data_IF_836846791005
#
_entry.id   IF_836846791005
#
_cell.length_a   1.000
_cell.length_b   1.000
_cell.length_c   1.000
_cell.angle_alpha   90.00
_cell.angle_beta   90.00
_cell.angle_gamma   90.00
#
_symmetry.space_group_name_H-M   'P 1'
#
loop_
_entity.id
_entity.type
_entity.pdbx_description
1 polymer ?
#
# COMPACT_ATOMS: atom_id res chain seq x y z
N UNK A 1 -81.64 -36.16 -0.17
CA UNK A 1 -81.49 -34.96 -1.30
C UNK A 1 -80.91 -33.93 -1.06
N UNK A 2 -79.40 -33.77 -1.46
CA UNK A 2 -78.82 -32.25 -1.08
C UNK A 2 -79.30 -31.56 -2.66
N UNK A 3 -80.13 -30.12 -2.06
CA UNK A 3 -80.25 -29.52 -2.83
C UNK A 3 -78.84 -28.96 -3.64
N UNK A 4 -79.99 -28.48 -5.00
CA UNK A 4 -78.18 -28.20 -5.91
C UNK A 4 -77.91 -26.90 -5.83
N UNK A 5 -78.63 -26.25 -4.60
CA UNK A 5 -78.09 -25.08 -4.41
C UNK A 5 -77.01 -25.24 -3.02
N UNK A 6 -77.03 -26.18 -2.30
CA UNK A 6 -76.05 -26.44 -1.59
C UNK A 6 -74.69 -27.12 -1.56
N UNK A 7 -74.95 -27.69 -2.67
CA UNK A 7 -73.88 -28.48 -3.64
C UNK A 7 -73.00 -27.16 -3.82
N UNK A 8 -73.73 -26.30 -4.78
CA UNK A 8 -72.80 -25.04 -5.51
C UNK A 8 -71.98 -24.20 -4.36
N UNK A 9 -73.21 -23.94 -3.07
CA UNK A 9 -72.48 -23.44 -1.97
C UNK A 9 -71.02 -24.24 -0.69
N UNK A 10 -70.90 -25.14 -1.21
CA UNK A 10 -70.08 -26.19 -0.93
C UNK A 10 -68.60 -25.96 -1.89
N UNK A 11 -68.99 -26.15 -3.13
CA UNK A 11 -68.27 -25.83 -4.06
C UNK A 11 -67.24 -24.59 -3.92
N UNK A 12 -68.39 -23.35 -3.49
CA UNK A 12 -67.54 -22.35 -3.49
C UNK A 12 -66.94 -22.11 -2.31
N UNK A 13 -67.14 -22.22 -1.05
CA UNK A 13 -66.30 -22.49 -0.04
C UNK A 13 -65.06 -23.00 -0.05
N UNK A 14 -65.21 -24.60 -0.97
CA UNK A 14 -63.70 -25.29 -1.21
C UNK A 14 -63.00 -24.67 -2.22
N UNK A 15 -63.36 -24.47 -3.38
CA UNK A 15 -62.63 -23.42 -4.16
C UNK A 15 -61.73 -22.01 -3.17
N UNK A 16 -62.67 -21.36 -2.57
CA UNK A 16 -61.87 -20.39 -2.01
C UNK A 16 -61.22 -20.76 -0.69
N UNK A 17 -61.38 -21.78 -0.20
CA UNK A 17 -60.25 -22.49 0.68
C UNK A 17 -58.88 -23.02 0.28
N UNK A 18 -59.15 -23.47 -1.32
CA UNK A 18 -58.05 -23.76 -2.00
C UNK A 18 -57.39 -22.72 -2.50
N UNK A 19 -57.74 -21.61 -2.80
CA UNK A 19 -56.96 -20.44 -3.33
C UNK A 19 -56.41 -19.86 -2.49
N UNK A 20 -57.20 -19.42 -0.91
CA UNK A 20 -56.41 -19.19 0.17
C UNK A 20 -55.28 -20.14 0.78
N UNK A 21 -55.01 -21.58 0.44
CA UNK A 21 -54.29 -22.33 0.99
C UNK A 21 -53.16 -21.92 -0.25
N UNK A 22 -53.58 -22.03 -1.45
CA UNK A 22 -52.62 -21.90 -2.84
C UNK A 22 -52.01 -20.63 -2.23
N UNK A 23 -52.42 -19.24 -1.95
CA UNK A 23 -51.87 -18.16 -1.82
C UNK A 23 -50.94 -17.92 -0.58
N UNK A 24 -51.54 -18.69 0.47
CA UNK A 24 -50.89 -19.08 1.51
C UNK A 24 -49.12 -19.78 1.48
N UNK A 25 -49.31 -21.09 1.18
CA UNK A 25 -48.21 -21.13 0.69
C UNK A 25 -47.26 -21.06 -0.55
N UNK A 26 -48.21 -19.92 -1.33
CA UNK A 26 -46.77 -18.91 -2.48
C UNK A 26 -46.44 -18.11 -1.66
N UNK A 27 -46.82 -17.36 -0.90
CA UNK A 27 -46.73 -16.36 -0.01
C UNK A 27 -45.51 -16.66 1.21
N UNK A 28 -45.40 -18.06 1.68
CA UNK A 28 -44.48 -18.84 2.48
C UNK A 28 -43.80 -19.46 1.75
N UNK A 29 -43.57 -19.49 0.29
CA UNK A 29 -42.45 -19.63 -0.39
C UNK A 29 -41.76 -19.09 -1.12
N UNK A 30 -42.97 -17.93 -1.14
CA UNK A 30 -41.99 -16.74 -1.61
C UNK A 30 -41.14 -15.38 -0.43
N UNK A 31 -41.61 -15.45 0.86
CA UNK A 31 -40.33 -15.23 1.72
C UNK A 31 -39.76 -15.79 1.84
N UNK A 32 -39.96 -16.92 2.09
CA UNK A 32 -38.29 -17.92 2.58
C UNK A 32 -37.41 -17.81 1.21
N UNK A 33 -37.79 -18.09 -0.02
CA UNK A 33 -36.69 -17.14 -1.04
C UNK A 33 -36.24 -15.90 -0.85
N UNK A 34 -36.95 -15.38 -0.77
CA UNK A 34 -36.41 -13.49 -0.46
C UNK A 34 -35.59 -13.38 0.88
N UNK A 35 -35.70 -14.76 1.83
CA UNK A 35 -34.89 -14.21 3.51
C UNK A 35 -33.51 -14.92 2.64
N UNK A 36 -33.78 -15.84 2.01
CA UNK A 36 -32.14 -16.58 1.50
C UNK A 36 -31.97 -15.60 1.26
N UNK A 37 -32.25 -15.07 -0.36
CA UNK A 37 -31.37 -13.64 -1.07
C UNK A 37 -31.24 -13.21 -0.14
N UNK A 38 -31.57 -12.58 0.68
CA UNK A 38 -30.94 -11.70 1.73
C UNK A 38 -30.08 -12.21 2.65
N UNK A 39 -29.62 -13.48 3.28
CA UNK A 39 -29.05 -13.73 3.79
C UNK A 39 -27.76 -13.75 3.16
N UNK A 40 -27.70 -13.71 2.13
CA UNK A 40 -26.72 -14.49 0.67
C UNK A 40 -26.07 -13.18 0.30
N UNK A 41 -26.70 -12.27 0.59
CA UNK A 41 -26.37 -10.51 -0.23
C UNK A 41 -25.43 -10.15 1.20
N UNK A 42 -26.19 -10.18 2.34
CA UNK A 42 -25.56 -10.08 3.62
C UNK A 42 -24.04 -10.21 3.94
N UNK A 43 -24.00 -12.04 3.49
CA UNK A 43 -22.82 -12.28 3.50
C UNK A 43 -21.85 -12.09 3.01
N UNK A 44 -22.19 -11.72 1.29
CA UNK A 44 -21.08 -11.36 1.02
C UNK A 44 -21.10 -9.75 0.62
N UNK A 45 -22.14 -9.16 1.27
CA UNK A 45 -21.56 -7.41 1.93
C UNK A 45 -20.75 -7.56 3.25
N UNK A 46 -20.82 -8.23 4.44
CA UNK A 46 -20.13 -8.24 4.70
C UNK A 46 -18.33 -8.47 4.68
N UNK A 47 -18.63 -9.84 3.85
CA UNK A 47 -17.44 -10.19 3.71
C UNK A 47 -16.59 -9.22 2.62
N UNK A 48 -17.10 -8.25 1.38
CA UNK A 48 -16.61 -7.37 0.52
C UNK A 48 -16.04 -5.87 1.53
N UNK A 49 -17.02 -5.49 2.50
CA UNK A 49 -16.68 -4.71 3.56
C UNK A 49 -15.53 -5.07 4.22
N UNK A 50 -15.49 -6.40 4.67
CA UNK A 50 -14.63 -6.78 6.06
C UNK A 50 -13.06 -6.44 4.92
N UNK A 51 -12.93 -6.94 3.62
CA UNK A 51 -11.66 -7.23 2.77
C UNK A 51 -11.29 -6.04 2.52
N UNK A 52 -12.27 -5.24 2.14
CA UNK A 52 -12.04 -4.01 1.29
C UNK A 52 -12.50 -2.73 2.47
N UNK A 53 -12.24 -2.67 3.63
CA UNK A 53 -12.38 -1.79 4.29
C UNK A 53 -11.70 -2.23 5.83
N UNK A 54 -12.40 -3.01 6.42
CA UNK A 54 -12.61 -3.68 7.75
C UNK A 54 -10.90 -4.00 7.85
N UNK A 55 -10.62 -4.83 7.19
CA UNK A 55 -8.96 -5.48 7.30
C UNK A 55 -7.85 -4.62 7.29
N UNK A 56 -8.23 -3.17 6.59
CA UNK A 56 -7.12 -2.50 6.17
C UNK A 56 -6.94 -1.61 7.21
N UNK A 57 -8.39 -1.25 8.02
CA UNK A 57 -8.37 -0.51 9.14
C UNK A 57 -7.97 -1.29 10.66
N UNK A 58 -8.23 -2.59 10.42
CA UNK A 58 -7.37 -3.92 11.81
C UNK A 58 -5.99 -3.84 11.45
N UNK A 59 -5.45 -3.93 10.51
CA UNK A 59 -3.71 -4.10 10.09
C UNK A 59 -3.20 -2.85 10.42
N UNK A 60 -3.82 -1.56 10.03
CA UNK A 60 -2.71 -0.11 10.72
C UNK A 60 -3.03 0.06 12.13
N UNK A 61 -4.60 0.08 12.54
CA UNK A 61 -4.38 0.06 13.56
C UNK A 61 -3.43 -0.50 14.82
N UNK A 62 -3.98 -1.81 14.49
CA UNK A 62 -2.34 -2.59 15.16
C UNK A 62 -1.47 -2.77 15.20
N UNK A 63 -1.06 -2.73 13.83
CA UNK A 63 0.57 -2.46 13.27
C UNK A 63 1.13 -1.52 13.50
N UNK A 64 0.64 -0.51 13.09
CA UNK A 64 0.96 0.86 12.75
C UNK A 64 0.71 1.68 13.06
N UNK A 65 -0.49 2.09 14.49
CA UNK A 65 -1.35 3.26 14.75
C UNK A 65 0.26 3.95 15.25
N UNK A 66 0.90 3.40 16.30
CA UNK A 66 1.90 3.98 17.04
C UNK A 66 3.38 4.30 16.44
N UNK A 67 3.36 5.63 16.45
CA UNK A 67 4.36 6.18 15.74
C UNK A 67 6.01 6.04 16.39
N UNK A 68 7.26 5.88 15.63
CA UNK A 68 8.22 5.08 16.85
C UNK A 68 8.82 6.44 17.79
N UNK A 69 9.00 6.05 18.43
CA UNK A 69 9.91 6.98 19.23
C UNK A 69 8.98 8.28 20.04
N UNK A 70 7.73 8.01 20.04
CA UNK A 70 7.16 8.93 20.90
C UNK A 70 6.75 8.80 22.13
N UNK A 71 6.68 7.36 22.63
CA UNK A 71 7.31 7.18 24.04
C UNK A 71 7.99 6.84 24.87
N UNK A 72 9.10 7.46 24.27
CA UNK A 72 11.34 7.32 24.56
C UNK A 72 10.71 8.44 25.90
N UNK A 73 11.32 8.14 26.76
CA UNK A 73 11.87 8.98 28.02
C UNK A 73 12.50 10.79 27.52
N UNK A 74 13.17 10.66 26.13
CA UNK A 74 13.62 11.43 25.17
C UNK A 74 13.08 12.02 24.44
N UNK A 75 11.65 11.75 23.74
CA UNK A 75 10.98 12.52 23.47
C UNK A 75 9.97 13.14 24.61
N UNK A 76 10.22 13.37 25.90
CA UNK A 76 9.09 13.55 27.14
C UNK A 76 10.20 14.90 27.58
N UNK A 77 11.54 14.88 27.54
CA UNK A 77 12.30 15.90 28.11
C UNK A 77 12.84 16.52 27.33
N UNK A 78 12.76 16.59 26.28
CA UNK A 78 13.44 17.61 25.35
C UNK A 78 11.91 18.59 24.47
N UNK A 79 11.08 18.58 24.88
CA UNK A 79 9.76 19.14 24.65
C UNK A 79 9.47 19.79 23.21
N UNK A 80 10.71 19.00 21.69
CA UNK A 80 10.55 19.26 20.74
C UNK A 80 9.63 18.39 20.24
N UNK A 81 8.55 18.98 19.66
CA UNK A 81 7.52 18.49 18.75
C UNK A 81 8.31 17.39 17.41
N UNK A 82 8.16 15.95 17.66
CA UNK A 82 8.84 14.89 16.92
C UNK A 82 8.05 15.76 15.70
N UNK A 83 8.73 15.86 14.70
CA UNK A 83 8.14 15.45 13.00
C UNK A 83 8.06 14.36 12.54
N UNK A 84 6.49 13.84 12.57
CA UNK A 84 5.96 12.97 11.95
C UNK A 84 5.98 12.35 10.56
N UNK A 85 6.75 11.94 9.36
CA UNK A 85 6.74 11.58 8.57
C UNK A 85 6.58 10.30 7.48
N UNK A 86 5.09 10.57 6.97
CA UNK A 86 5.59 8.96 6.38
C UNK A 86 5.90 8.96 5.07
N UNK A 87 6.83 7.88 4.73
CA UNK A 87 7.85 7.35 3.59
C UNK A 87 7.12 6.69 2.56
N UNK A 88 6.64 6.94 1.71
CA UNK A 88 6.75 5.78 0.91
C UNK A 88 7.30 5.98 -0.46
N UNK A 89 7.86 4.69 -1.25
CA UNK A 89 8.52 4.37 -2.40
C UNK A 89 7.78 3.43 -3.37
N UNK A 90 7.92 3.64 -4.73
CA UNK A 90 7.83 2.70 -5.89
C UNK A 90 6.39 2.15 -6.07
N UNK A 91 5.36 3.83 -5.49
CA UNK A 91 4.22 3.28 -6.20
C UNK A 91 3.95 2.75 -7.05
N UNK A 92 4.64 3.01 -8.85
CA UNK A 92 4.56 2.04 -9.93
C UNK A 92 2.94 2.57 -9.98
N UNK A 93 2.50 3.59 -10.52
CA UNK A 93 1.19 3.68 -10.81
C UNK A 93 1.28 3.31 -12.05
N UNK A 94 0.15 2.49 -12.89
CA UNK A 94 0.64 1.93 -14.05
C UNK A 94 -0.05 2.55 -14.82
N UNK A 95 0.93 2.97 -16.19
CA UNK A 95 0.50 3.34 -17.61
C UNK A 95 -0.29 2.34 -18.54
N UNK A 96 -0.10 3.02 -19.54
CA UNK A 96 -1.59 2.10 -20.70
C UNK A 96 -0.88 1.16 -21.44
N UNK A 97 0.43 0.90 -21.24
CA UNK A 97 1.55 0.46 -22.40
C UNK A 97 1.79 -0.99 -21.74
N UNK A 98 2.23 -1.14 -20.28
CA UNK A 98 2.58 -2.31 -19.86
C UNK A 98 1.27 -3.44 -18.74
N UNK A 99 0.14 -1.97 -18.80
CA UNK A 99 -0.65 -2.06 -17.83
C UNK A 99 -1.76 -3.47 -18.40
N UNK A 100 -2.12 -4.65 -17.82
CA UNK A 100 -3.53 -5.07 -17.56
C UNK A 100 -4.63 -4.56 -16.74
N UNK A 101 -5.95 -4.11 -17.80
CA UNK A 101 -7.12 -3.14 -17.18
C UNK A 101 -7.41 -3.52 -15.76
N UNK A 102 -7.49 -5.22 -15.67
CA UNK A 102 -7.94 -5.18 -14.24
C UNK A 102 -7.11 -5.64 -12.85
N UNK A 103 -5.80 -5.73 -13.36
CA UNK A 103 -4.60 -5.65 -12.81
C UNK A 103 -4.50 -3.93 -12.04
N UNK A 104 -4.33 -3.50 -13.07
CA UNK A 104 -4.52 -1.57 -13.01
C UNK A 104 -5.56 -1.39 -11.51
N UNK A 105 -6.55 -1.37 -12.22
CA UNK A 105 -7.88 -1.68 -10.97
C UNK A 105 -7.52 -2.11 -9.87
N UNK A 106 -7.36 -3.38 -9.77
CA UNK A 106 -7.16 -3.73 -8.69
C UNK A 106 -5.88 -3.12 -7.80
N UNK A 107 -4.73 -2.68 -8.54
CA UNK A 107 -3.47 -2.18 -7.64
C UNK A 107 -3.81 -1.21 -7.30
N UNK A 108 -4.19 -0.06 -7.99
CA UNK A 108 -4.83 1.18 -7.71
C UNK A 108 -5.88 1.47 -6.62
N UNK A 109 -6.70 0.48 -6.79
CA UNK A 109 -8.10 0.19 -5.68
C UNK A 109 -7.00 -0.03 -4.43
N UNK A 110 -5.97 -1.18 -4.24
CA UNK A 110 -5.35 -1.34 -3.47
C UNK A 110 -4.52 -0.07 -2.56
N UNK A 111 -3.87 0.41 -3.41
CA UNK A 111 -2.70 1.52 -3.20
C UNK A 111 -4.04 3.17 -2.42
N UNK A 112 -5.10 3.11 -2.91
CA UNK A 112 -6.16 4.01 -2.92
C UNK A 112 -6.43 3.71 -1.13
N UNK A 113 -7.23 2.53 -1.33
CA UNK A 113 -7.60 2.25 -0.23
C UNK A 113 -6.19 2.05 1.27
N UNK A 114 -5.29 1.18 1.08
CA UNK A 114 -3.64 1.39 2.22
C UNK A 114 -4.16 3.00 2.19
N UNK A 115 -3.72 4.21 1.48
CA UNK A 115 -2.73 5.23 1.63
C UNK A 115 -3.83 6.11 2.81
N UNK A 116 -5.65 6.10 1.96
CA UNK A 116 -7.09 6.89 2.54
C UNK A 116 -7.18 6.51 4.18
N UNK A 117 -6.59 5.38 4.47
CA UNK A 117 -7.24 4.53 5.94
C UNK A 117 -5.80 5.00 6.94
N UNK A 118 -4.67 4.72 6.11
CA UNK A 118 -3.28 4.93 6.94
C UNK A 118 -3.06 6.43 7.49
N UNK A 119 -3.06 7.27 6.15
CA UNK A 119 -3.54 8.87 6.53
C UNK A 119 -4.25 9.28 7.23
N UNK A 120 -5.58 8.73 7.28
CA UNK A 120 -6.62 9.18 8.25
C UNK A 120 -6.15 8.60 9.65
N UNK A 121 -5.80 7.61 9.94
CA UNK A 121 -5.43 6.95 11.41
C UNK A 121 -4.00 7.61 12.01
N UNK A 122 -2.77 8.00 11.10
CA UNK A 122 -1.54 8.42 11.51
C UNK A 122 -1.67 9.69 11.53
N UNK A 123 -2.41 10.36 10.54
CA UNK A 123 -2.22 12.30 10.36
C UNK A 123 -0.79 12.54 10.73
N UNK A 124 -0.24 12.08 8.99
CA UNK A 124 1.34 12.71 9.05
C UNK A 124 1.44 13.94 9.06
N UNK A 125 2.49 14.66 9.52
CA UNK A 125 3.27 16.15 9.24
C UNK A 125 3.46 16.39 7.67
N UNK A 126 4.23 15.37 7.39
CA UNK A 126 4.96 15.32 5.84
C UNK A 126 4.71 13.95 5.73
N UNK A 127 4.47 13.83 4.20
CA UNK A 127 4.31 12.80 3.16
C UNK A 127 5.73 12.97 2.17
N UNK A 128 6.35 11.68 2.10
CA UNK A 128 7.60 11.62 1.49
C UNK A 128 7.42 10.35 0.35
N UNK A 129 7.40 10.61 -1.22
CA UNK A 129 7.55 10.18 -1.88
C UNK A 129 8.93 10.04 -2.59
N UNK A 130 9.60 8.88 -2.60
CA UNK A 130 10.92 8.04 -3.03
C UNK A 130 10.79 7.36 -4.40
N UNK A 131 10.57 8.27 -5.51
CA UNK A 131 10.82 8.18 -6.65
C UNK A 131 9.93 6.94 -7.11
N UNK A 132 9.72 6.68 -8.27
CA UNK A 132 9.19 5.51 -9.24
C UNK A 132 7.60 5.77 -9.22
N UNK A 133 7.36 6.98 -8.75
CA UNK A 133 5.72 7.24 -8.25
C UNK A 133 4.61 6.69 -9.80
N UNK A 134 5.34 6.55 -11.13
CA UNK A 134 4.74 6.36 -12.17
C UNK A 134 5.34 4.86 -12.70
N UNK A 135 5.24 3.74 -13.42
CA UNK A 135 5.71 2.44 -14.38
C UNK A 135 6.40 2.99 -15.45
N UNK A 136 5.60 4.23 -16.37
CA UNK A 136 6.13 4.47 -17.83
C UNK A 136 6.11 5.96 -18.27
N UNK A 137 6.31 6.76 -16.67
CA UNK A 137 6.58 8.12 -17.06
C UNK A 137 7.83 8.33 -18.24
N UNK A 138 9.05 7.41 -17.66
CA UNK A 138 10.22 7.94 -18.60
C UNK A 138 10.24 7.78 -19.93
N UNK A 139 8.85 6.63 -20.52
CA UNK A 139 8.52 6.66 -21.76
C UNK A 139 7.40 6.70 -22.69
N UNK A 140 6.93 7.84 -21.95
CA UNK A 140 5.49 8.20 -21.76
C UNK A 140 5.49 9.70 -22.65
N UNK A 141 4.53 9.70 -23.36
CA UNK A 141 4.29 11.06 -24.06
C UNK A 141 3.09 11.90 -22.90
N UNK A 142 3.49 13.24 -23.03
CA UNK A 142 1.99 13.93 -22.02
C UNK A 142 1.29 13.73 -21.90
N UNK A 143 0.42 13.39 -23.02
CA UNK A 143 -1.39 13.28 -22.75
C UNK A 143 -1.48 11.73 -21.32
N UNK A 144 -0.05 11.10 -22.00
CA UNK A 144 -0.51 9.80 -20.35
C UNK A 144 0.25 10.01 -19.25
N UNK A 145 1.20 11.52 -19.22
CA UNK A 145 1.90 11.43 -18.39
C UNK A 145 0.64 12.20 -17.08
N UNK A 146 -0.08 12.90 -17.82
CA UNK A 146 -1.17 14.21 -17.56
C UNK A 146 -1.99 13.19 -16.48
N UNK A 147 -2.31 11.84 -17.38
CA UNK A 147 -3.64 10.94 -16.99
C UNK A 147 -2.42 10.16 -15.48
N UNK A 148 -1.33 9.60 -15.94
CA UNK A 148 -0.63 9.60 -14.45
C UNK A 148 -0.79 10.40 -13.44
N UNK A 149 -0.63 11.46 -13.93
CA UNK A 149 -0.68 12.45 -12.58
C UNK A 149 -1.83 12.58 -11.79
N UNK A 150 -3.27 12.44 -12.39
CA UNK A 150 -4.64 12.65 -12.43
C UNK A 150 -4.76 11.82 -11.37
N UNK A 151 -4.40 10.32 -11.71
CA UNK A 151 -4.09 9.33 -11.34
C UNK A 151 -3.35 8.98 -10.34
N UNK A 152 -2.22 9.50 -9.85
CA UNK A 152 -1.58 9.64 -8.58
C UNK A 152 -2.49 10.56 -7.82
N UNK A 153 -2.82 11.78 -8.27
CA UNK A 153 -3.98 12.93 -7.18
C UNK A 153 -5.13 12.22 -6.65
N UNK A 154 -6.06 10.74 -7.45
CA UNK A 154 -7.15 10.69 -6.80
C UNK A 154 -6.67 8.86 -6.21
N UNK A 155 -5.47 8.25 -6.15
CA UNK A 155 -4.98 7.44 -5.18
C UNK A 155 -4.58 7.91 -4.09
N UNK A 156 -3.86 8.81 -4.13
CA UNK A 156 -2.92 9.55 -3.33
C UNK A 156 -3.45 11.26 -2.34
N UNK A 157 -4.81 10.72 -2.40
CA UNK A 157 -5.69 12.07 -1.99
C UNK A 157 -5.16 12.61 -0.48
N UNK A 158 -4.70 13.82 -0.03
CA UNK A 158 -4.47 14.26 1.17
C UNK A 158 -4.77 15.93 1.22
N UNK A 159 -4.81 16.85 2.71
CA UNK A 159 -5.29 17.92 2.47
C UNK A 159 -3.73 18.52 2.81
N UNK A 160 -3.59 19.04 1.51
CA UNK A 160 -1.93 20.08 0.96
C UNK A 160 -1.53 21.31 2.28
N UNK A 161 -2.61 22.19 2.76
CA UNK A 161 -2.40 23.08 3.91
C UNK A 161 -1.99 22.27 5.13
N UNK A 162 -2.56 21.23 5.25
CA UNK A 162 -2.22 20.09 6.73
C UNK A 162 -0.89 19.44 6.80
N UNK A 163 -0.59 18.92 4.89
CA UNK A 163 0.32 18.19 5.13
C UNK A 163 1.66 18.66 3.88
N UNK A 164 2.60 18.62 4.28
CA UNK A 164 3.99 18.82 3.93
C UNK A 164 3.89 18.17 2.67
N UNK A 165 4.59 18.07 1.43
CA UNK A 165 4.19 16.78 0.25
C UNK A 165 5.84 17.27 -0.44
N UNK A 166 6.65 16.24 -0.52
CA UNK A 166 8.00 15.94 -0.89
C UNK A 166 8.19 14.62 -2.15
N UNK A 167 8.65 15.22 -2.78
CA UNK A 167 9.36 14.11 -3.72
C UNK A 167 10.62 13.54 -4.02
N UNK A 168 11.22 13.10 -4.22
CA UNK A 168 12.33 13.02 -5.38
C UNK A 168 12.08 11.95 -6.42
N UNK A 169 13.24 12.15 -7.64
CA UNK A 169 12.61 11.06 -8.56
C UNK A 169 12.89 9.80 -8.49
N UNK A 170 12.69 9.10 -9.37
CA UNK A 170 12.74 7.69 -9.95
C UNK A 170 13.15 7.02 -11.30
N UNK A 171 14.01 6.30 -11.47
CA UNK A 171 14.48 5.89 -12.86
C UNK A 171 13.32 5.99 -13.92
N UNK A 172 11.94 5.02 -13.14
CA UNK A 172 10.83 5.15 -14.21
C UNK A 172 10.12 6.77 -14.12
N UNK A 173 10.42 7.69 -13.34
CA UNK A 173 9.63 8.81 -13.87
C UNK A 173 10.38 9.96 -14.80
N UNK A 174 12.13 9.50 -14.72
CA UNK A 174 12.91 10.49 -15.30
C UNK A 174 13.96 10.35 -16.13
N UNK A 175 14.04 8.52 -16.52
CA UNK A 175 14.36 7.34 -17.19
C UNK A 175 16.38 7.26 -16.22
N UNK A 176 16.69 6.10 -16.64
CA UNK A 176 18.24 5.91 -15.68
C UNK A 176 18.90 6.72 -16.28
N UNK A 177 20.12 7.26 -15.79
CA UNK A 177 21.30 8.55 -16.11
C UNK A 177 21.30 8.54 -17.65
N UNK A 178 21.89 8.10 -18.45
CA UNK A 178 21.99 7.76 -20.12
C UNK A 178 20.83 8.49 -20.87
N UNK A 179 19.30 8.07 -19.91
CA UNK A 179 17.92 8.64 -20.81
C UNK A 179 17.38 9.78 -20.24
N UNK A 180 18.21 10.40 -19.19
CA UNK A 180 17.82 11.88 -18.23
C UNK A 180 18.73 12.35 -19.10
N UNK A 181 20.08 11.91 -19.28
CA UNK A 181 20.94 12.95 -19.96
C UNK A 181 20.29 13.22 -21.73
N UNK A 182 19.83 11.91 -22.54
CA UNK A 182 19.92 12.19 -23.80
C UNK A 182 18.28 12.90 -23.92
N UNK A 183 17.35 12.88 -22.85
CA UNK A 183 15.82 13.67 -22.68
C UNK A 183 15.94 14.30 -21.67
N UNK A 184 16.53 15.64 -21.53
CA UNK A 184 16.17 16.49 -20.30
C UNK A 184 14.56 17.05 -19.88
N UNK A 185 13.92 16.73 -20.88
CA UNK A 185 12.53 16.94 -20.84
C UNK A 185 12.05 16.13 -20.29
N UNK A 186 12.09 15.03 -19.58
CA UNK A 186 11.97 13.91 -18.94
C UNK A 186 12.22 14.96 -17.37
N UNK A 187 13.16 15.04 -17.13
CA UNK A 187 13.42 15.18 -15.68
C UNK A 187 13.07 17.09 -15.73
N UNK A 188 12.59 17.68 -16.62
CA UNK A 188 11.96 19.16 -16.54
C UNK A 188 11.03 18.76 -16.11
N UNK A 189 9.77 17.99 -16.93
CA UNK A 189 8.38 18.43 -16.43
C UNK A 189 8.03 17.48 -15.07
N UNK A 190 8.42 16.59 -15.07
CA UNK A 190 8.75 15.74 -13.59
C UNK A 190 9.22 16.70 -12.38
N UNK A 191 9.82 17.36 -12.49
CA UNK A 191 10.18 18.50 -11.53
C UNK A 191 9.85 19.44 -11.63
N UNK A 192 9.04 20.14 -12.10
CA UNK A 192 7.79 21.42 -12.64
C UNK A 192 6.56 20.45 -12.02
N UNK A 193 6.42 19.60 -12.27
CA UNK A 193 4.84 19.14 -11.36
C UNK A 193 5.06 18.72 -10.01
N UNK A 194 6.17 17.95 -9.74
CA UNK A 194 6.18 17.65 -8.25
C UNK A 194 6.74 18.37 -7.46
N UNK A 195 7.93 19.56 -7.84
CA UNK A 195 8.77 20.44 -7.45
C UNK A 195 9.94 19.76 -6.78
N UNK A 196 10.24 18.42 -7.46
CA UNK A 196 11.31 17.49 -6.82
C UNK A 196 12.74 17.81 -7.31
N UNK A 197 13.45 17.82 -6.52
CA UNK A 197 15.04 18.13 -6.70
C UNK A 197 15.68 17.52 -8.68
N UNK A 198 16.47 18.24 -8.83
CA UNK A 198 17.14 18.16 -10.42
C UNK A 198 17.91 17.51 -10.31
N UNK A 199 18.90 17.77 -9.01
CA UNK A 199 20.25 16.89 -7.91
C UNK A 199 20.37 17.07 -6.67
N UNK A 200 20.66 17.98 -5.89
CA UNK A 200 20.64 17.47 -4.80
C UNK A 200 20.47 18.68 -3.97
N UNK A 201 18.92 19.14 -3.26
CA UNK A 201 18.56 20.06 -2.37
C UNK A 201 18.71 19.71 -0.74
N UNK A 202 18.30 20.82 -0.16
CA UNK A 202 17.66 20.78 1.35
C UNK A 202 16.90 21.35 1.31
N UNK A 203 15.24 20.14 1.57
CA UNK A 203 14.72 21.26 2.04
C UNK A 203 13.82 21.44 2.92
N UNK A 204 13.25 22.94 2.86
CA UNK A 204 13.15 23.78 4.24
C UNK A 204 11.83 24.62 3.96
N UNK A 205 11.47 23.59 3.88
CA UNK A 205 9.35 23.48 4.67
C UNK A 205 9.22 24.16 5.93
N UNK A 206 8.02 24.84 5.90
CA UNK A 206 7.81 25.22 7.52
C UNK A 206 7.31 23.81 8.22
N UNK A 207 7.08 23.01 7.78
CA UNK A 207 6.98 21.84 9.31
C UNK A 207 8.33 21.11 9.20
N UNK A 208 9.39 21.05 8.30
CA UNK A 208 10.65 20.57 8.42
C UNK A 208 11.85 21.29 8.87
N UNK A 209 11.35 22.74 8.76
CA UNK A 209 12.50 23.67 9.15
C UNK A 209 13.83 23.63 10.33
N UNK A 210 13.80 22.67 10.75
CA UNK A 210 14.38 22.19 12.10
C UNK A 210 14.63 20.98 11.80
N UNK A 211 15.09 20.46 10.80
CA UNK A 211 15.51 18.86 10.23
C UNK A 211 16.45 19.48 9.14
N UNK A 212 17.41 19.21 8.60
CA UNK A 212 18.11 18.91 7.66
C UNK A 212 17.84 18.01 6.42
N UNK A 213 16.67 17.76 6.30
CA UNK A 213 16.44 16.95 4.93
C UNK A 213 17.16 17.34 3.29
N UNK A 214 18.14 16.22 3.25
CA UNK A 214 18.59 16.46 1.87
C UNK A 214 18.09 15.43 0.79
N UNK A 215 17.41 16.01 -0.08
CA UNK A 215 17.08 15.22 -1.04
C UNK A 215 17.66 15.18 -2.51
N UNK A 216 17.94 13.97 -3.21
CA UNK A 216 18.65 13.57 -4.23
C UNK A 216 18.02 12.98 -5.42
N UNK A 217 18.10 13.84 -6.42
CA UNK A 217 17.97 12.81 -7.58
C UNK A 217 19.49 12.16 -7.75
N UNK A 218 18.52 10.26 -7.40
CA UNK A 218 19.92 9.41 -7.97
C UNK A 218 20.46 9.09 -9.17
N UNK A 219 19.87 9.74 -10.32
CA UNK A 219 20.01 9.15 -11.76
C UNK A 219 21.40 10.44 -11.99
N UNK A 220 21.61 11.70 -11.15
CA UNK A 220 22.34 12.52 -11.77
C UNK A 220 23.73 11.93 -10.71
N UNK A 221 23.78 10.91 -9.83
CA UNK A 221 25.07 10.27 -9.38
C UNK A 221 25.44 9.22 -10.29
N UNK A 222 25.76 9.58 -11.08
CA UNK A 222 26.22 8.24 -12.13
C UNK A 222 27.67 8.39 -12.12
N UNK A 223 28.49 9.42 -11.45
CA UNK A 223 29.85 9.39 -11.35
C UNK A 223 31.13 9.68 -12.96
N UNK A 224 30.27 10.50 -13.56
CA UNK A 224 30.85 10.69 -14.94
C UNK A 224 30.81 12.30 -14.83
N UNK A 225 31.51 13.17 -15.87
CA UNK A 225 31.06 14.46 -15.93
C UNK A 225 30.58 15.21 -16.95
N UNK A 226 28.90 14.60 -17.25
CA UNK A 226 27.75 15.15 -17.59
C UNK A 226 27.41 16.59 -16.45
N UNK A 227 26.69 17.54 -17.14
CA UNK A 227 26.37 18.68 -16.75
C UNK A 227 25.32 18.37 -15.59
N UNK A 228 24.81 17.31 -14.85
CA UNK A 228 24.13 16.46 -13.90
C UNK A 228 24.73 16.21 -12.65
N UNK A 229 26.24 15.21 -13.24
CA UNK A 229 26.85 14.74 -12.50
C UNK A 229 27.57 16.28 -11.74
N UNK A 230 28.17 16.91 -12.98
CA UNK A 230 29.13 17.97 -12.22
C UNK A 230 28.25 19.15 -11.52
N UNK A 231 27.09 18.86 -11.74
CA UNK A 231 26.32 20.19 -10.55
C UNK A 231 26.25 19.71 -9.69
N UNK A 232 25.61 17.85 -9.02
CA UNK A 232 25.31 17.80 -8.35
C UNK A 232 26.88 17.38 -7.38
N UNK A 233 27.90 17.01 -7.65
CA UNK A 233 29.11 17.51 -6.97
C UNK A 233 29.41 18.64 -6.33
N UNK A 234 29.08 20.13 -6.72
CA UNK A 234 29.11 21.35 -6.60
C UNK A 234 27.78 21.84 -5.63
N UNK A 235 26.98 20.92 -5.91
CA UNK A 235 25.79 21.19 -4.79
C UNK A 235 26.18 20.61 -3.61
N UNK A 236 26.85 19.42 -3.56
CA UNK A 236 26.78 18.47 -2.60
C UNK A 236 28.17 19.40 -2.14
N UNK A 237 28.89 19.99 -2.43
CA UNK A 237 29.84 20.63 -1.84
C UNK A 237 29.74 21.83 -1.18
N UNK A 238 28.26 22.81 -1.27
CA UNK A 238 27.56 23.94 -1.06
C UNK A 238 27.03 23.87 0.09
N UNK A 239 26.12 22.26 0.16
CA UNK A 239 25.75 21.71 1.48
C UNK A 239 26.19 21.09 2.44
N UNK A 240 27.55 20.55 1.96
CA UNK A 240 28.89 20.36 3.07
C UNK A 240 28.84 21.62 3.56
N UNK A 241 29.15 22.94 3.02
CA UNK A 241 30.01 24.06 3.55
C UNK A 241 28.51 25.09 4.43
N UNK A 242 27.49 24.57 3.86
CA UNK A 242 26.25 25.37 4.81
C UNK A 242 26.05 24.14 6.22
N UNK A 243 25.90 23.27 5.63
CA UNK A 243 25.80 21.97 7.05
C UNK A 243 27.11 22.51 8.66
N UNK A 244 28.59 22.51 7.88
CA UNK A 244 29.11 23.08 8.50
C UNK A 244 28.88 24.10 9.25
N UNK A 245 28.59 25.51 8.51
CA UNK A 245 28.08 26.63 9.22
C UNK A 245 27.41 26.74 9.92
N UNK A 246 26.26 26.02 9.92
CA UNK A 246 25.20 25.55 10.72
C UNK A 246 25.51 24.90 12.05
N UNK A 247 26.27 24.00 11.86
CA UNK A 247 27.03 23.03 13.10
C UNK A 247 27.67 24.12 13.85
N UNK A 248 28.69 24.98 13.47
CA UNK A 248 29.54 25.66 14.10
C UNK A 248 28.89 26.89 14.36
N UNK A 249 27.73 27.51 13.89
CA UNK A 249 26.89 28.60 14.78
C UNK A 249 25.88 28.16 15.85
N UNK A 250 25.33 26.78 15.91
CA UNK A 250 24.65 26.19 16.67
C UNK A 250 24.78 25.21 16.70
N UNK A 251 25.71 24.31 17.19
CA UNK A 251 25.98 22.90 17.74
C UNK A 251 24.19 22.16 18.31
N UNK A 252 24.01 23.13 19.36
CA UNK A 252 22.75 22.52 19.89
C UNK A 252 21.41 22.36 19.06
N UNK A 253 21.19 23.29 18.15
CA UNK A 253 20.31 23.05 17.58
C UNK A 253 20.48 22.83 15.68
N UNK A 254 21.76 22.17 15.96
CA UNK A 254 22.23 21.54 14.86
C UNK A 254 21.41 20.39 14.21
N UNK A 255 20.97 19.69 13.23
CA UNK A 255 20.64 18.58 12.84
C UNK A 255 21.42 17.77 11.64
N UNK A 256 21.89 16.71 12.24
CA UNK A 256 22.21 15.88 11.50
C UNK A 256 21.95 15.54 10.24
N UNK A 257 21.92 15.70 9.25
CA UNK A 257 20.69 15.19 7.82
C UNK A 257 20.22 13.91 7.85
N UNK A 258 19.00 13.91 7.04
CA UNK A 258 18.57 12.62 6.74
C UNK A 258 18.24 12.75 4.99
N UNK A 259 19.40 11.65 4.76
CA UNK A 259 19.26 11.63 3.60
C UNK A 259 18.67 10.90 2.89
N UNK A 260 17.87 11.32 1.69
CA UNK A 260 16.42 10.90 0.89
C UNK A 260 16.91 10.51 -0.67
N UNK A 261 16.68 9.69 -1.24
CA UNK A 261 16.91 9.41 -2.75
C UNK A 261 16.33 8.20 -3.15
N UNK A 262 16.18 7.90 -4.51
CA UNK A 262 15.29 6.73 -5.01
C UNK A 262 16.38 5.25 -5.19
N UNK A 263 17.37 5.32 -5.97
CA UNK A 263 18.70 4.85 -5.87
C UNK A 263 19.37 4.45 -4.82
N UNK A 264 19.13 3.10 -3.87
CA UNK A 264 20.05 3.15 -2.80
C UNK A 264 21.60 3.17 -2.81
N UNK A 265 22.17 3.38 -1.90
CA UNK A 265 23.77 3.78 -1.29
C UNK A 265 24.35 2.27 -1.98
N UNK A 266 25.63 2.64 -2.40
CA UNK A 266 26.39 1.57 -2.95
C UNK A 266 26.40 0.25 -2.12
N UNK A 267 26.44 -0.96 -2.37
CA UNK A 267 26.70 -2.06 -1.58
C UNK A 267 26.44 -2.95 -2.64
N UNK A 268 27.45 -4.27 -2.12
CA UNK A 268 27.67 -5.47 -3.10
C UNK A 268 26.68 -6.30 -3.66
N UNK A 269 25.59 -6.17 -2.91
CA UNK A 269 24.83 -6.96 -3.03
C UNK A 269 23.41 -6.54 -2.07
N UNK A 270 21.58 -7.11 -2.47
CA UNK A 270 20.86 -7.24 -2.08
C UNK A 270 20.61 -8.35 -0.86
N UNK A 271 21.42 -9.34 -0.01
CA UNK A 271 21.49 -10.43 0.85
C UNK A 271 20.97 -9.73 2.26
N UNK A 272 20.93 -8.93 2.57
CA UNK A 272 20.48 -7.97 3.44
C UNK A 272 19.47 -7.65 3.55
N UNK A 273 18.61 -7.68 2.34
CA UNK A 273 17.05 -7.38 2.32
C UNK A 273 15.87 -7.96 2.72
N UNK A 274 15.16 -7.87 2.91
CA UNK A 274 13.85 -8.93 3.42
C UNK A 274 13.57 -9.57 1.95
N UNK A 275 14.04 -10.81 2.04
CA UNK A 275 13.28 -12.09 0.42
C UNK A 275 13.17 -13.16 1.33
N UNK A 276 12.65 -13.88 0.15
CA UNK A 276 12.36 -15.24 0.21
C UNK A 276 13.34 -16.33 -0.31
N UNK A 277 13.55 -17.26 0.74
CA UNK A 277 14.79 -18.41 0.19
C UNK A 277 14.87 -18.23 -1.18
N UNK A 278 13.47 -18.39 -2.05
CA UNK A 278 14.12 -18.75 -3.73
C UNK A 278 14.47 -17.49 -4.31
N UNK A 279 14.59 -16.51 -3.59
CA UNK A 279 15.50 -15.34 -4.33
C UNK A 279 17.07 -15.14 -3.87
N UNK A 280 17.52 -15.76 -2.91
CA UNK A 280 18.82 -15.77 -2.66
C UNK A 280 19.96 -15.62 -3.80
N UNK A 281 19.59 -17.02 -4.28
CA UNK A 281 20.41 -16.87 -5.72
C UNK A 281 20.55 -15.77 -7.04
N UNK A 282 19.47 -15.41 -7.10
CA UNK A 282 19.54 -13.89 -7.28
C UNK A 282 20.00 -12.86 -6.93
N UNK A 283 19.51 -12.47 -5.64
CA UNK A 283 19.90 -11.50 -4.88
C UNK A 283 21.99 -11.76 -4.25
N UNK A 284 22.44 -12.80 -4.33
CA UNK A 284 23.88 -12.85 -3.91
C UNK A 284 24.96 -12.32 -5.53
N UNK A 285 23.72 -12.47 -6.01
CA UNK A 285 25.09 -11.48 -7.44
C UNK A 285 25.34 -10.29 -7.06
N UNK A 286 26.55 -9.83 -8.09
CA UNK A 286 26.66 -8.10 -7.63
C UNK A 286 25.77 -7.21 -8.38
N UNK A 287 25.07 -6.03 -7.63
CA UNK A 287 24.62 -4.72 -7.60
C UNK A 287 25.19 -4.51 -8.84
N UNK A 288 24.76 -3.66 -9.74
CA UNK A 288 25.04 -3.25 -10.96
C UNK A 288 25.24 -1.64 -10.42
N UNK A 289 26.38 -0.94 -10.22
CA UNK A 289 26.54 0.50 -10.27
C UNK A 289 26.13 1.51 -11.37
N UNK A 290 24.94 2.24 -10.82
CA UNK A 290 24.80 3.42 -11.90
C UNK A 290 23.04 3.10 -12.23
N UNK A 291 22.58 2.09 -11.62
CA UNK A 291 21.42 0.93 -11.84
C UNK A 291 20.83 0.14 -10.94
N UNK A 292 21.21 -0.83 -9.93
CA UNK A 292 20.70 -0.77 -9.19
C UNK A 292 21.02 -0.36 -8.00
N UNK A 293 22.60 0.12 -7.94
CA UNK A 293 22.92 0.69 -6.63
C UNK A 293 23.71 2.10 -7.01
N UNK A 294 23.72 3.59 -6.54
CA UNK A 294 24.98 4.28 -6.79
C UNK A 294 26.34 3.40 -6.94
N UNK A 295 27.18 4.69 -7.42
CA UNK A 295 28.44 4.08 -7.67
C UNK A 295 28.96 4.41 -6.36
N UNK A 296 30.13 3.76 -6.23
CA UNK A 296 30.81 3.87 -4.33
C UNK A 296 31.57 4.83 -4.16
N UNK A 297 32.30 5.49 -5.45
CA UNK A 297 32.80 7.31 -4.99
C UNK A 297 31.20 8.19 -4.69
N UNK A 298 30.23 7.97 -5.42
CA UNK A 298 29.42 9.10 -5.11
C UNK A 298 29.08 8.18 -3.68
N UNK A 299 28.49 7.92 -3.50
CA UNK A 299 28.22 6.82 -2.15
C UNK A 299 29.10 7.50 -0.74
N UNK A 300 30.83 7.32 -1.27
CA UNK A 300 31.28 8.07 -0.51
C UNK A 300 31.29 9.34 -0.18
N UNK A 301 31.26 9.60 -1.05
CA UNK A 301 31.25 11.72 -1.58
C UNK A 301 30.02 11.91 -0.24
N UNK A 302 28.50 11.25 -0.56
CA UNK A 302 27.66 12.03 -0.14
C UNK A 302 28.09 11.72 1.36
N UNK A 303 28.11 10.45 1.82
CA UNK A 303 28.47 10.21 3.52
C UNK A 303 29.35 10.79 3.95
N UNK A 304 30.48 10.69 3.39
CA UNK A 304 31.87 11.44 4.18
C UNK A 304 31.15 12.77 3.87
N UNK A 305 30.90 13.49 2.96
CA UNK A 305 30.78 15.49 3.63
C UNK A 305 29.25 15.53 3.91
N UNK A 306 28.47 14.86 4.07
CA UNK A 306 27.02 15.24 4.72
C UNK A 306 26.96 14.69 5.65
N UNK A 307 27.14 13.38 6.36
CA UNK A 307 27.58 13.22 7.62
C UNK A 307 25.96 12.79 7.94
N UNK A 308 25.06 11.84 6.97
CA UNK A 308 23.40 12.08 7.50
C UNK A 308 23.63 10.81 8.91
N UNK A 309 22.63 11.15 9.43
CA UNK A 309 22.34 10.22 10.71
C UNK A 309 21.80 9.04 10.10
N UNK A 310 20.94 9.29 9.22
CA UNK A 310 20.29 7.41 8.26
C UNK A 310 20.06 8.05 7.14
N UNK A 311 19.91 7.44 5.96
CA UNK A 311 19.90 7.29 4.63
C UNK A 311 18.94 6.61 3.92
N UNK A 312 17.86 7.14 3.45
CA UNK A 312 16.87 6.49 3.00
C UNK A 312 16.36 6.62 1.60
N UNK A 313 16.20 5.21 1.12
CA UNK A 313 15.98 4.95 0.22
C UNK A 313 14.97 3.82 -0.74
N UNK A 314 14.66 3.85 -2.42
CA UNK A 314 13.32 2.62 -2.87
C UNK A 314 14.26 1.78 -3.55
N UNK A 315 13.20 1.40 -4.85
CA UNK A 315 14.02 0.69 -5.96
C UNK A 315 14.15 -0.73 -5.91
N UNK A 316 14.68 -0.88 -4.95
CA UNK A 316 14.72 -2.36 -5.04
C UNK A 316 13.27 -3.24 -4.52
N UNK A 317 12.46 -2.71 -4.37
CA UNK A 317 10.80 -2.92 -4.16
C UNK A 317 10.62 -3.99 -2.87
N UNK A 318 12.02 -3.70 -2.14
CA UNK A 318 12.01 -4.85 -0.67
C UNK A 318 12.94 -3.92 0.42
N UNK A 319 12.62 -4.51 1.59
CA UNK A 319 13.09 -3.76 2.38
C UNK A 319 14.49 -4.38 3.23
N UNK A 320 15.37 -3.02 3.00
CA UNK A 320 16.80 -3.24 3.22
C UNK A 320 17.29 -2.69 4.41
N UNK A 321 18.08 -3.24 5.13
CA UNK A 321 18.94 -2.71 6.26
C UNK A 321 20.57 -2.66 6.18
N UNK A 322 21.17 -1.70 5.91
CA UNK A 322 22.55 -1.79 5.15
C UNK A 322 23.45 -0.87 6.30
N UNK A 323 24.34 -1.54 6.78
CA UNK A 323 25.50 -0.56 7.55
C UNK A 323 26.71 -0.20 6.76
N UNK A 324 26.70 1.08 6.54
CA UNK A 324 28.08 1.57 5.69
C UNK A 324 29.68 1.92 6.05
N UNK A 325 30.59 1.07 6.08
CA UNK A 325 31.79 1.13 7.04
C UNK A 325 32.37 2.24 6.36
N UNK A 326 33.04 3.46 6.58
CA UNK A 326 33.74 4.34 5.65
C UNK A 326 35.30 4.49 6.58
N UNK A 327 36.13 3.93 5.71
CA UNK A 327 37.36 4.33 6.51
C UNK A 327 38.20 5.55 6.00
N UNK A 328 38.13 6.26 7.20
CA UNK A 328 39.14 7.76 6.55
C UNK A 328 40.18 7.93 7.71
N UNK A 329 41.65 7.88 7.45
CA UNK A 329 42.74 8.16 7.96
C UNK A 329 42.40 7.46 9.60
N UNK A 330 42.29 6.52 9.73
CA UNK A 330 42.30 5.19 10.74
C UNK A 330 40.93 5.34 11.24
N UNK A 331 40.42 5.99 10.76
CA UNK A 331 38.94 5.78 11.54
C UNK A 331 37.85 5.52 10.78
N UNK A 332 36.71 4.30 11.65
CA UNK A 332 35.69 3.99 11.06
C UNK A 332 34.77 4.90 11.50
N UNK A 333 33.57 5.00 10.12
CA UNK A 333 32.83 6.02 10.61
C UNK A 333 31.21 4.61 10.27
N UNK A 334 30.57 5.08 10.49
CA UNK A 334 29.17 4.12 10.66
C UNK A 334 27.89 4.96 10.08
N UNK A 335 27.31 4.46 8.88
CA UNK A 335 26.36 5.12 8.30
C UNK A 335 25.32 3.91 7.72
N UNK A 336 23.59 4.92 8.64
CA UNK A 336 22.88 3.52 8.24
C UNK A 336 21.81 3.72 7.11
N UNK A 337 21.34 3.17 6.65
CA UNK A 337 20.56 2.84 5.65
C UNK A 337 19.17 2.23 5.47
N UNK A 338 18.06 2.46 5.00
CA UNK A 338 17.08 1.63 4.77
C UNK A 338 16.70 1.64 3.75
N UNK A 339 16.54 0.88 3.17
CA UNK A 339 15.86 1.05 1.59
C UNK A 339 14.20 0.38 2.09
N UNK A 340 13.25 1.14 1.88
CA UNK A 340 12.05 1.10 1.70
C UNK A 340 11.17 0.08 0.67
N UNK A 341 10.46 -0.78 1.10
CA UNK A 341 9.99 -2.03 0.08
C UNK A 341 9.00 -0.68 -0.85
N UNK A 342 8.47 -1.48 -2.17
CA UNK A 342 7.33 -1.12 -3.12
C UNK A 342 5.89 -0.63 -2.24
N UNK A 343 5.36 0.15 -1.98
CA UNK A 343 4.19 0.68 -1.78
C UNK A 343 2.78 -0.12 -2.45
N UNK A 344 3.45 -0.87 -4.23
CA UNK A 344 2.70 -1.46 -4.82
C UNK A 344 2.87 -3.08 -4.93
N UNK A 345 1.73 -3.47 -4.22
CA UNK A 345 1.54 -5.56 -3.77
C UNK A 345 2.29 -5.98 -5.14
N UNK A 346 2.08 -5.42 -6.56
CA UNK A 346 3.03 -5.98 -7.72
C UNK A 346 3.93 -6.80 -7.83
N UNK A 347 4.86 -5.27 -6.57
CA UNK A 347 6.28 -5.39 -6.95
C UNK A 347 6.78 -5.67 -5.80
N UNK A 348 6.24 -5.69 -4.53
CA UNK A 348 7.00 -5.61 -3.33
C UNK A 348 6.92 -7.31 -2.73
N UNK A 349 6.90 -7.80 -3.31
CA UNK A 349 6.76 -9.47 -3.70
C UNK A 349 6.42 -10.01 -2.29
N UNK A 350 6.59 -9.98 -1.12
CA UNK A 350 5.87 -10.35 0.45
C UNK A 350 5.97 -9.49 1.34
N UNK A 351 6.39 -8.32 1.30
CA UNK A 351 6.13 -7.28 1.82
C UNK A 351 5.83 -5.77 1.75
N UNK A 352 4.49 -5.78 1.04
CA UNK A 352 4.10 -4.15 0.44
C UNK A 352 4.12 -3.43 1.76
N UNK A 353 4.34 -1.78 1.35
CA UNK A 353 4.80 -1.47 2.82
C UNK A 353 4.89 0.02 2.30
N UNK A 354 5.49 0.95 3.43
CA UNK A 354 5.85 2.22 3.55
C UNK A 354 6.64 2.30 5.13
N UNK A 355 7.42 3.52 5.02
CA UNK A 355 7.87 3.85 6.72
C UNK A 355 7.56 4.72 7.41
N UNK A 356 7.25 4.54 8.50
CA UNK A 356 7.03 5.84 9.66
C UNK A 356 8.23 6.21 9.77
N UNK A 357 8.23 7.27 9.93
CA UNK A 357 10.14 8.21 10.06
C UNK A 357 9.34 9.34 11.66
N UNK A 358 9.97 9.26 12.64
CA UNK A 358 9.83 10.91 13.68
C UNK A 358 11.55 11.04 13.81
N UNK A 359 11.01 12.38 14.06
CA UNK A 359 12.42 13.08 14.14
C UNK A 359 12.57 14.16 14.56
N UNK A 360 13.03 14.57 15.50
CA UNK A 360 13.85 16.00 15.40
C UNK A 360 15.26 16.29 15.46
N UNK A 361 15.62 17.13 16.01
CA UNK A 361 16.93 17.68 15.70
C UNK A 361 18.44 16.57 16.00
N UNK A 362 18.11 15.70 17.26
CA UNK A 362 19.05 14.92 17.68
C UNK A 362 18.65 13.47 16.74
N UNK A 363 17.60 13.19 17.39
CA UNK A 363 16.59 11.74 17.04
C UNK A 363 16.09 11.53 16.07
N UNK A 364 16.24 10.27 15.93
CA UNK A 364 15.80 9.69 14.75
C UNK A 364 15.29 8.26 14.81
N UNK A 365 13.88 8.26 14.68
CA UNK A 365 12.67 6.49 15.00
C UNK A 365 12.48 6.03 13.68
N UNK A 366 12.58 4.95 13.21
CA UNK A 366 12.11 4.62 12.02
C UNK A 366 11.27 2.89 12.43
N UNK A 367 10.09 2.64 11.78
CA UNK A 367 9.44 1.60 11.82
C UNK A 367 8.97 1.61 10.72
N UNK A 368 9.09 -0.01 10.20
CA UNK A 368 8.54 -0.23 8.79
C UNK A 368 6.79 -0.81 9.08
N UNK A 369 5.93 -0.23 8.15
CA UNK A 369 4.83 -0.45 7.73
C UNK A 369 4.13 -1.73 6.60
N UNK A 370 3.81 -2.40 7.25
CA UNK A 370 3.34 -3.66 5.74
C UNK A 370 1.81 -3.35 5.77
N UNK A 371 1.65 -2.84 3.96
CA UNK A 371 0.25 -3.53 3.97
C UNK A 371 -0.67 -4.93 3.96
N UNK A 372 -1.93 -4.59 3.60
CA UNK A 372 -2.32 -5.87 3.96
C UNK A 372 -1.76 -6.82 3.07
N UNK A 373 -2.16 -8.04 3.43
CA UNK A 373 -1.73 -9.12 2.92
C UNK A 373 -2.76 -9.59 1.99
N UNK A 374 -2.55 -9.66 0.55
CA UNK A 374 -3.92 -9.95 -0.22
C UNK A 374 -4.22 -11.74 -0.42
N UNK A 375 -3.65 -12.67 -0.08
CA UNK A 375 -3.54 -14.26 0.47
C UNK A 375 -4.49 -14.27 1.51
N UNK A 376 -4.96 -13.79 2.37
CA UNK A 376 -5.75 -13.12 3.64
C UNK A 376 -6.85 -12.59 3.08
N UNK A 377 -6.90 -11.68 1.70
CA UNK A 377 -8.21 -11.61 1.67
C UNK A 377 -8.71 -12.60 0.31
N UNK A 378 -8.15 -12.94 -0.45
CA UNK A 378 -8.52 -14.21 -1.05
C UNK A 378 -8.65 -15.28 -0.20
N UNK A 379 -8.47 -15.46 1.26
CA UNK A 379 -9.00 -17.05 1.57
C UNK A 379 -10.22 -16.34 2.32
N UNK A 380 -10.54 -15.21 2.72
CA UNK A 380 -12.04 -15.13 3.15
C UNK A 380 -12.82 -14.55 1.74
N UNK A 381 -12.37 -14.35 0.93
CA UNK A 381 -13.61 -14.49 -0.25
C UNK A 381 -13.81 -15.91 -0.66
N UNK A 382 -12.52 -16.86 -0.67
CA UNK A 382 -12.43 -18.54 -0.95
C UNK A 382 -13.59 -18.98 0.14
N UNK A 383 -13.34 -18.77 1.28
CA UNK A 383 -14.14 -19.49 2.33
C UNK A 383 -15.42 -18.59 2.29
N UNK A 384 -16.10 -17.65 1.97
CA UNK A 384 -17.31 -16.83 1.83
C UNK A 384 -17.91 -17.61 0.69
N UNK A 385 -17.54 -17.93 -0.19
CA UNK A 385 -17.98 -18.78 -1.44
C UNK A 385 -18.40 -19.93 -1.07
N UNK A 386 -17.49 -21.04 -0.79
CA UNK A 386 -17.27 -22.08 0.34
C UNK A 386 -18.93 -22.60 1.39
N UNK A 387 -18.51 -21.59 2.00
CA UNK A 387 -19.70 -21.39 2.97
C UNK A 387 -21.27 -21.35 2.42
N UNK A 388 -21.22 -20.50 1.36
CA UNK A 388 -22.58 -19.80 0.17
C UNK A 388 -23.07 -21.26 -0.12
N UNK A 389 -22.00 -21.96 -0.68
CA UNK A 389 -21.77 -23.44 -1.90
C UNK A 389 -22.79 -24.35 -0.69
N UNK A 390 -21.85 -24.79 0.92
CA UNK A 390 -22.39 -25.91 1.64
C UNK A 390 -23.67 -25.31 2.19
N UNK A 391 -24.13 -23.38 2.18
CA UNK A 391 -25.72 -23.28 2.78
C UNK A 391 -26.88 -23.64 1.67
N UNK A 392 -26.54 -23.42 0.68
CA UNK A 392 -27.19 -23.91 -0.81
C UNK A 392 -27.41 -25.26 -0.65
N UNK A 393 -26.18 -26.18 -0.87
CA UNK A 393 -26.53 -27.73 -0.57
C UNK A 393 -27.41 -28.54 0.78
N UNK A 394 -27.14 -27.38 1.80
CA UNK A 394 -28.28 -28.39 3.06
C UNK A 394 -29.64 -27.68 3.05
N UNK A 395 -29.66 -26.48 2.41
CA UNK A 395 -31.09 -25.47 1.79
C UNK A 395 -32.02 -26.81 0.64
N UNK A 396 -30.94 -27.39 -0.48
CA UNK A 396 -31.56 -27.96 -1.06
C UNK A 396 -31.94 -29.96 -0.57
N UNK A 397 -31.15 -29.96 0.56
CA UNK A 397 -31.45 -31.33 1.37
C UNK A 397 -32.67 -31.55 2.08
N UNK A 398 -32.98 -30.23 2.75
CA UNK A 398 -33.73 -29.91 3.70
C UNK A 398 -35.20 -29.57 2.81
N UNK A 399 -35.05 -29.36 1.36
CA UNK A 399 -36.21 -29.20 0.79
C UNK A 399 -36.80 -30.63 -0.30
N UNK A 400 -36.40 -32.02 -0.23
CA UNK A 400 -36.16 -33.34 -0.78
C UNK A 400 -37.81 -33.75 0.28
N UNK A 401 -38.90 -33.52 -0.26
CA UNK A 401 -40.04 -33.89 0.36
C UNK A 401 -39.20 -35.76 1.30
N UNK A 402 -39.79 -35.94 1.82
CA UNK A 402 -40.11 -37.43 2.65
C UNK A 402 -40.75 -38.15 1.91
N UNK A 403 -40.97 -38.89 0.80
CA UNK A 403 -42.08 -39.35 0.55
C UNK A 403 -42.01 -40.90 0.59
N UNK A 404 -41.32 -41.21 2.13
CA UNK A 404 -41.99 -42.30 2.79
C UNK A 404 -42.19 -42.26 4.08
N UNK A 405 -43.40 -43.23 4.29
CA UNK A 405 -44.29 -43.49 5.45
C UNK A 405 -45.61 -42.88 6.04
N UNK A 406 -46.37 -43.46 4.60
CA UNK A 406 -47.80 -43.45 4.90
C UNK A 406 -48.44 -44.67 4.05
N UNK A 407 -47.66 -46.14 4.83
CA UNK A 407 -48.26 -47.53 4.54
C UNK A 407 -49.79 -47.35 5.13
N UNK A 408 -51.06 -47.58 5.13
CA UNK A 408 -52.20 -47.34 5.65
C UNK A 408 -52.25 -48.97 6.19
N UNK A 409 -52.86 -48.78 7.70
CA UNK A 409 -53.47 -49.12 8.81
C UNK A 409 -54.64 -49.01 8.87
N UNK A 410 -55.94 -49.53 8.11
CA UNK A 410 -57.15 -50.20 8.66
C UNK A 410 -58.04 -50.48 7.55
N UNK A 411 -57.91 -51.81 7.49
CA UNK A 411 -58.87 -53.15 7.38
C UNK A 411 -58.84 -53.96 7.52
N UNK A 412 -59.78 -54.54 9.12
CA UNK A 412 -59.93 -55.57 9.87
C UNK A 412 -60.60 -55.50 10.43
N UNK A 413 -62.16 -55.88 10.83
CA UNK A 413 -63.13 -56.31 11.82
C UNK A 413 -64.25 -55.33 11.79
N UNK A 414 -65.51 -55.67 11.51
CA UNK A 414 -66.13 -56.94 12.19
C UNK A 414 -67.65 -56.62 11.42
N UNK A 415 -68.61 -57.00 10.89
CA UNK A 415 -69.95 -57.24 10.74
C UNK A 415 -70.30 -58.13 11.65
N UNK A 416 -70.97 -58.32 12.77
CA UNK A 416 -71.64 -59.41 13.19
C UNK A 416 -72.90 -59.05 13.56
N UNK A 417 -73.93 -59.52 13.00
CA UNK A 417 -75.25 -59.18 13.34
C UNK A 417 -76.30 -60.29 13.18
N UNK A 418 -76.87 -60.84 14.31
CA UNK A 418 -77.42 -62.02 14.47
C UNK A 418 -78.33 -62.72 13.37
N UNK A 419 -78.89 -63.86 13.16
CA UNK A 419 -80.34 -63.87 12.75
C UNK A 419 -80.27 -65.44 12.03
#
# INVERSE_FOLDING_TARGET
EIDSCQLLALLEIKVRQTKSILLSRWIATMRFSISRIVEIILIVAISVFWCEYGYYYYVFYFNCYNWPGVDSSEARTNGNNLTKMMIIADTHIMGPIKSVRVDKLRREWQMKQAFSISNSILQPNTIIFLGDLFDEASFSYDAAFQQACKDFDRIFHFDHDRVEFIVTPGNHDVGFHNQMVNIPYLLQRFSETFMSTRSIDLSQTPKTKHLNLVLTNSMSFYNDSCHYCSQSMVETRNLEQYLQRQYSQDPQQYSSPILLGHIPLYRRNDLNCSHPNSLRAKLSKQNIEGKDVLHETASRSLLTRLKPRISISGHTHMLCHTNHHIKTDGRVDEFYEITVTSYNHKYARLTPGFLLLTANSTHVFAKHCNLIEEWVVASIYLTTVLAILLRLILLNRYNKPNDEIRLNPSISGEEEEEG
#
